data_IF_801529422976
#
_entry.id   IF_801529422976
#
_cell.length_a   1.000
_cell.length_b   1.000
_cell.length_c   1.000
_cell.angle_alpha   90.00
_cell.angle_beta   90.00
_cell.angle_gamma   90.00
#
_symmetry.space_group_name_H-M   'P 1'
#
loop_
_entity.id
_entity.type
_entity.pdbx_description
1 polymer ?
#
# COMPACT_ATOMS: atom_id res chain seq x y z
N UNK A 1 30.04 37.49 17.15
CA UNK A 1 29.82 36.37 17.27
C UNK A 1 28.59 35.79 17.86
N UNK A 2 27.73 34.72 17.57
CA UNK A 2 26.51 34.23 17.86
C UNK A 2 25.20 35.19 17.66
N UNK A 3 24.21 34.90 17.54
CA UNK A 3 23.32 33.56 16.83
C UNK A 3 22.02 33.76 16.40
N UNK A 4 21.51 33.51 15.02
CA UNK A 4 20.08 32.98 14.81
C UNK A 4 18.77 33.07 16.12
N UNK A 5 17.96 33.24 15.63
CA UNK A 5 16.64 32.71 14.32
C UNK A 5 15.54 33.29 14.00
N UNK A 6 15.84 34.17 12.39
CA UNK A 6 14.34 34.27 11.70
C UNK A 6 12.82 33.40 12.53
N UNK A 7 11.87 34.22 13.25
CA UNK A 7 10.81 34.09 13.43
C UNK A 7 10.17 34.78 12.06
N UNK A 8 9.65 33.94 10.96
CA UNK A 8 8.69 34.65 10.12
C UNK A 8 7.77 33.75 9.97
N UNK A 9 6.55 33.29 10.36
CA UNK A 9 5.85 33.11 10.40
C UNK A 9 4.89 33.93 9.12
N UNK A 10 5.07 33.49 7.68
CA UNK A 10 4.16 33.68 7.10
C UNK A 10 2.86 32.83 5.99
N UNK A 11 2.60 33.19 6.84
CA UNK A 11 1.51 32.21 5.92
C UNK A 11 1.20 32.81 4.68
N UNK A 12 1.37 31.58 3.71
CA UNK A 12 1.37 31.90 2.46
C UNK A 12 -0.35 31.29 2.00
N UNK A 13 -0.87 32.26 1.60
CA UNK A 13 -2.36 32.14 1.19
C UNK A 13 -2.77 31.00 0.53
N UNK A 14 -3.25 30.54 0.89
CA UNK A 14 -4.45 29.39 -0.39
C UNK A 14 -4.94 29.96 -1.32
N UNK A 15 -4.15 30.04 -2.27
CA UNK A 15 -4.99 30.68 -3.82
C UNK A 15 -6.33 29.77 -3.85
N UNK A 16 -7.42 30.21 -3.64
CA UNK A 16 -8.40 29.95 -3.82
C UNK A 16 -8.35 30.48 -5.21
N UNK A 17 -8.26 29.74 -6.78
CA UNK A 17 -8.48 29.93 -7.97
C UNK A 17 -10.34 29.37 -8.09
N UNK A 18 -10.75 30.39 -7.98
CA UNK A 18 -11.76 30.00 -8.22
C UNK A 18 -12.28 30.18 -9.97
N UNK A 19 -12.11 29.14 -10.41
CA UNK A 19 -12.20 29.12 -12.44
C UNK A 19 -13.78 28.49 -11.46
N UNK A 20 -14.94 29.45 -11.92
CA UNK A 20 -16.53 28.93 -12.86
C UNK A 20 -15.96 28.27 -14.26
N UNK A 21 -15.87 26.85 -14.50
CA UNK A 21 -15.85 26.08 -15.45
C UNK A 21 -16.93 24.93 -15.45
N UNK A 22 -17.82 24.67 -15.55
CA UNK A 22 -18.60 23.59 -16.72
C UNK A 22 -19.29 22.40 -16.02
N UNK A 23 -19.69 21.95 -15.80
CA UNK A 23 -21.31 20.59 -15.45
C UNK A 23 -20.05 19.90 -16.14
N UNK A 24 -18.39 19.73 -15.24
CA UNK A 24 -17.61 18.49 -16.32
C UNK A 24 -17.78 16.70 -15.47
N UNK A 25 -17.76 16.17 -16.47
CA UNK A 25 -17.86 14.84 -16.33
C UNK A 25 -17.25 13.71 -15.39
N UNK A 26 -17.67 12.95 -14.55
CA UNK A 26 -17.10 12.47 -13.23
C UNK A 26 -15.65 12.64 -13.10
N UNK A 27 -15.00 13.25 -12.43
CA UNK A 27 -13.28 13.46 -12.62
C UNK A 27 -13.09 11.89 -12.24
N UNK A 28 -12.05 11.15 -12.97
CA UNK A 28 -11.51 9.84 -13.69
C UNK A 28 -10.90 10.11 -12.58
N UNK A 29 -10.30 9.28 -11.60
CA UNK A 29 -8.95 9.03 -10.30
C UNK A 29 -8.23 9.47 -11.23
N UNK A 30 -7.09 10.26 -10.46
CA UNK A 30 -6.31 10.08 -11.26
C UNK A 30 -5.36 8.85 -10.81
N UNK A 31 -4.75 8.29 -11.84
CA UNK A 31 -3.48 7.05 -11.59
C UNK A 31 -2.43 7.83 -10.59
N UNK A 32 -2.72 7.67 -9.73
CA UNK A 32 -0.69 8.26 -9.18
C UNK A 32 -0.35 7.00 -8.23
N UNK A 33 0.97 6.33 -8.53
CA UNK A 33 1.41 5.28 -8.12
C UNK A 33 1.68 5.63 -6.84
N UNK A 34 1.52 4.47 -6.10
CA UNK A 34 2.07 4.70 -4.36
C UNK A 34 3.20 4.52 -3.65
N UNK A 35 3.90 4.31 -2.50
CA UNK A 35 4.74 4.13 -2.04
C UNK A 35 4.34 2.85 -0.98
N UNK A 36 5.84 2.46 -0.12
CA UNK A 36 5.28 1.71 1.02
C UNK A 36 6.74 1.51 1.39
N UNK A 37 7.00 1.61 3.09
CA UNK A 37 7.69 1.72 3.59
C UNK A 37 8.46 0.19 4.44
N UNK A 38 9.49 -0.17 4.25
CA UNK A 38 10.05 -1.49 4.78
C UNK A 38 11.14 -0.89 5.84
N UNK A 39 11.20 -1.06 7.03
CA UNK A 39 12.33 -0.86 7.78
C UNK A 39 12.67 0.98 7.58
N UNK A 40 11.59 1.65 7.47
CA UNK A 40 11.81 3.13 7.41
C UNK A 40 12.38 3.59 5.77
N UNK A 41 12.94 2.07 4.94
CA UNK A 41 13.59 2.51 3.60
C UNK A 41 12.12 2.56 3.18
N UNK A 42 11.54 3.70 1.91
CA UNK A 42 10.37 3.65 1.42
C UNK A 42 10.77 3.37 -0.06
N UNK A 43 10.22 2.55 -0.82
CA UNK A 43 9.95 2.15 -1.98
C UNK A 43 8.75 2.42 -2.79
N UNK A 44 8.59 2.33 -4.30
CA UNK A 44 7.50 3.06 -4.91
C UNK A 44 6.64 1.59 -5.14
N UNK A 45 5.10 2.10 -5.05
CA UNK A 45 4.15 1.01 -5.48
C UNK A 45 3.63 1.38 -7.02
N UNK A 46 4.15 0.97 -7.33
CA UNK A 46 4.13 1.31 -9.12
C UNK A 46 3.05 0.20 -9.49
N UNK A 47 2.41 -0.97 -8.96
CA UNK A 47 1.95 -2.17 -9.59
C UNK A 47 1.40 -2.77 -8.54
N UNK A 48 -0.03 -3.20 -8.94
CA UNK A 48 -0.78 -4.16 -7.86
C UNK A 48 -1.32 -5.39 -8.34
N UNK A 49 -1.00 -6.46 -8.27
CA UNK A 49 -1.64 -7.92 -8.91
C UNK A 49 -2.29 -8.48 -7.80
N UNK A 50 -3.20 -9.79 -8.36
CA UNK A 50 -3.41 -10.78 -7.07
C UNK A 50 -2.91 -12.23 -8.20
N UNK A 51 -2.37 -12.57 -6.84
CA UNK A 51 -1.87 -13.94 -6.84
C UNK A 51 -3.21 -14.99 -6.71
N UNK A 52 -3.05 -15.98 -7.44
CA UNK A 52 -4.26 -16.95 -7.55
C UNK A 52 -4.59 -17.63 -6.31
N UNK A 53 -3.58 -17.23 -5.56
CA UNK A 53 -3.72 -18.07 -3.80
C UNK A 53 -3.79 -16.94 -2.99
N UNK A 54 -4.87 -16.34 -2.89
CA UNK A 54 -5.68 -15.08 -2.12
C UNK A 54 -4.50 -14.05 -1.42
N UNK A 55 -3.47 -13.20 -2.84
CA UNK A 55 -2.47 -12.77 -2.21
C UNK A 55 -2.58 -11.60 -3.35
N UNK A 56 -3.07 -9.94 -2.50
CA UNK A 56 -2.55 -8.85 -3.17
C UNK A 56 -1.19 -8.46 -3.04
N UNK A 57 -0.77 -8.49 -4.49
CA UNK A 57 1.18 -7.94 -4.13
C UNK A 57 0.96 -6.67 -4.61
N UNK A 58 1.79 -5.60 -3.94
CA UNK A 58 2.11 -4.40 -4.26
C UNK A 58 3.27 -4.35 -4.64
N UNK A 59 4.37 -3.92 -5.95
CA UNK A 59 5.05 -4.09 -6.06
C UNK A 59 5.71 -2.56 -6.64
N UNK A 60 6.91 -2.60 -6.75
CA UNK A 60 7.78 -1.76 -7.57
C UNK A 60 8.13 -1.70 -8.81
N UNK A 61 7.46 -2.83 -9.12
CA UNK A 61 8.10 -3.54 -10.52
C UNK A 61 6.98 -4.88 -10.80
N UNK A 62 6.09 -4.74 -12.39
CA UNK A 62 5.17 -5.19 -12.49
C UNK A 62 5.58 -6.72 -12.94
N UNK A 63 6.89 -7.57 -13.15
CA UNK A 63 7.79 -8.35 -12.99
C UNK A 63 9.55 -8.49 -13.07
N UNK A 64 9.83 -8.38 -11.97
CA UNK A 64 11.45 -8.32 -11.51
C UNK A 64 11.72 -9.34 -11.46
N UNK A 65 12.83 -9.85 -11.92
CA UNK A 65 13.61 -11.08 -11.37
C UNK A 65 14.14 -10.85 -9.47
N UNK A 66 13.72 -11.82 -9.45
CA UNK A 66 13.68 -11.81 -7.56
C UNK A 66 15.01 -11.09 -6.69
N UNK A 67 15.90 -10.29 -7.84
CA UNK A 67 16.97 -9.08 -6.67
C UNK A 67 16.39 -8.02 -7.15
N UNK A 68 15.29 -7.84 -7.68
CA UNK A 68 15.28 -6.09 -8.17
C UNK A 68 13.76 -5.93 -7.09
N UNK A 69 13.09 -7.19 -7.47
CA UNK A 69 11.68 -6.62 -6.91
C UNK A 69 11.51 -6.69 -5.28
N UNK A 70 10.98 -5.43 -4.76
CA UNK A 70 10.41 -4.84 -3.65
C UNK A 70 9.23 -5.15 -3.67
N UNK A 71 8.68 -5.91 -2.76
CA UNK A 71 6.73 -5.79 -2.87
C UNK A 71 6.60 -6.32 -1.33
N UNK A 72 5.15 -6.14 -1.37
CA UNK A 72 4.10 -6.68 -0.13
C UNK A 72 3.06 -7.27 -0.83
N UNK A 73 3.14 -8.74 -0.48
CA UNK A 73 2.00 -9.12 -0.58
C UNK A 73 1.31 -9.34 0.61
N UNK A 74 -0.20 -9.15 0.60
CA UNK A 74 -1.12 -9.54 1.80
C UNK A 74 -2.07 -10.30 1.28
N UNK A 75 -1.86 -11.07 2.07
CA UNK A 75 -3.20 -12.73 2.01
C UNK A 75 -4.80 -12.26 2.52
N UNK A 76 -5.46 -11.80 1.35
CA UNK A 76 -6.94 -11.67 1.93
C UNK A 76 -7.43 -11.97 0.66
N UNK A 77 -8.79 -12.56 0.92
CA UNK A 77 -9.30 -13.39 0.18
C UNK A 77 -10.63 -12.36 -1.33
N UNK A 78 -10.68 -11.04 -0.43
CA UNK A 78 -11.14 -10.31 -2.04
C UNK A 78 -11.07 -8.88 -1.02
N UNK A 79 -11.29 -7.85 -1.94
CA UNK A 79 -11.15 -6.59 -1.82
C UNK A 79 -12.59 -5.86 -1.67
N UNK A 80 -13.57 -6.56 -1.92
CA UNK A 80 -14.46 -6.45 -2.24
C UNK A 80 -15.45 -6.64 -0.82
N UNK A 81 -14.62 -7.41 -0.07
CA UNK A 81 -15.84 -8.12 1.64
C UNK A 81 -15.49 -7.01 2.27
N UNK A 82 -15.00 -5.91 1.87
CA UNK A 82 -14.86 -4.60 3.49
C UNK A 82 -13.99 -3.35 3.28
N UNK A 83 -14.40 -2.30 3.47
CA UNK A 83 -13.43 -1.55 3.25
C UNK A 83 -12.02 -1.58 4.74
N UNK A 84 -12.54 -1.92 5.43
CA UNK A 84 -11.42 -2.09 6.47
C UNK A 84 -11.30 -3.76 6.69
N UNK A 85 -9.48 -4.10 6.77
CA UNK A 85 -9.50 -5.48 7.55
C UNK A 85 -8.65 -5.15 8.56
N UNK A 86 -8.27 -6.62 9.30
CA UNK A 86 -7.79 -6.45 10.44
C UNK A 86 -6.73 -8.08 10.70
N UNK A 87 -5.64 -7.82 10.71
CA UNK A 87 -5.16 -9.03 10.64
C UNK A 87 -5.52 -10.08 11.41
N UNK A 88 -6.05 -11.28 11.29
CA UNK A 88 -6.14 -12.58 11.78
C UNK A 88 -5.62 -13.88 10.95
N UNK A 89 -4.81 -14.73 11.35
CA UNK A 89 -4.26 -16.25 11.14
C UNK A 89 -5.69 -17.11 11.01
N UNK A 90 -5.57 -17.63 9.08
CA UNK A 90 -6.46 -18.37 8.93
C UNK A 90 -6.91 -19.46 10.04
N UNK A 91 -5.72 -20.27 10.44
CA UNK A 91 -6.34 -21.20 11.76
C UNK A 91 -6.98 -20.31 12.87
N UNK A 92 -7.33 -19.28 13.59
CA UNK A 92 -7.74 -18.99 14.28
C UNK A 92 -9.29 -19.26 14.19
N UNK A 93 -10.04 -20.01 14.71
CA UNK A 93 -11.24 -19.71 14.79
C UNK A 93 -12.47 -18.96 14.56
N UNK A 94 -12.42 -17.50 15.01
CA UNK A 94 -12.80 -16.15 14.72
C UNK A 94 -12.33 -15.88 13.59
N UNK A 95 -11.78 -16.32 12.31
CA UNK A 95 -11.36 -15.77 11.35
C UNK A 95 -12.79 -15.43 10.79
N UNK A 96 -12.85 -14.31 10.10
CA UNK A 96 -14.02 -13.85 9.32
C UNK A 96 -13.01 -13.17 7.98
N UNK A 97 -13.48 -14.27 6.58
CA UNK A 97 -13.28 -13.26 5.40
C UNK A 97 -13.10 -11.92 4.95
N UNK A 98 -14.30 -11.69 5.92
CA UNK A 98 -15.28 -10.02 5.25
C UNK A 98 -14.76 -9.21 6.19
N UNK A 99 -13.72 -9.26 7.52
CA UNK A 99 -12.92 -8.45 8.40
C UNK A 99 -11.65 -8.76 8.12
N UNK A 100 -10.96 -9.73 7.97
CA UNK A 100 -9.77 -10.37 8.15
C UNK A 100 -8.64 -10.65 6.58
N UNK A 101 -7.90 -10.24 6.98
CA UNK A 101 -6.77 -10.90 6.20
C UNK A 101 -5.56 -11.66 6.82
N UNK A 102 -5.23 -12.63 6.38
CA UNK A 102 -5.09 -13.54 7.13
C UNK A 102 -2.85 -14.15 7.18
N UNK A 103 -2.37 -12.81 6.30
CA UNK A 103 -0.97 -13.17 6.07
C UNK A 103 -0.29 -12.22 5.34
N UNK A 104 1.12 -12.15 5.41
CA UNK A 104 1.87 -11.41 4.39
C UNK A 104 3.29 -11.72 4.10
N UNK A 105 3.65 -11.72 3.05
CA UNK A 105 5.11 -12.25 2.60
C UNK A 105 5.97 -10.79 2.31
N UNK A 106 6.89 -10.49 2.71
CA UNK A 106 7.47 -9.13 1.95
C UNK A 106 9.06 -9.51 1.46
N UNK A 107 8.89 -9.15 0.61
CA UNK A 107 10.18 -9.21 0.24
C UNK A 107 11.07 -7.97 -0.31
N UNK A 108 12.27 -7.71 0.01
CA UNK A 108 13.11 -6.29 -0.49
C UNK A 108 14.86 -6.73 0.20
N UNK A 109 14.96 -5.85 -0.66
CA UNK A 109 16.82 -5.57 -0.84
C UNK A 109 17.43 -4.04 -0.25
N UNK A 110 17.56 -4.60 0.79
CA UNK A 110 17.83 -3.34 1.94
C UNK A 110 19.08 -2.47 1.41
N UNK A 111 20.08 -3.13 1.29
CA UNK A 111 21.50 -2.78 0.33
C UNK A 111 21.27 -2.25 -0.72
N UNK A 112 20.18 -2.70 -1.70
CA UNK A 112 20.62 -2.33 -3.29
C UNK A 112 21.05 -3.04 -4.12
N UNK A 113 21.93 -4.24 -3.35
CA UNK A 113 23.17 -5.02 -4.32
C UNK A 113 22.18 -6.16 -4.33
N UNK A 114 22.30 -6.80 -5.64
CA UNK A 114 22.33 -8.03 -6.23
C UNK A 114 22.37 -9.08 -5.51
N UNK A 115 21.47 -9.94 -5.33
CA UNK A 115 21.83 -11.47 -4.47
C UNK A 115 21.97 -10.86 -3.07
N UNK A 116 21.47 -10.07 -2.46
CA UNK A 116 21.09 -9.71 -0.78
C UNK A 116 19.90 -9.71 -0.60
N UNK A 117 18.50 -10.24 -1.74
CA UNK A 117 17.11 -9.76 -1.29
C UNK A 117 16.97 -10.65 -0.10
N UNK A 118 15.77 -10.22 0.64
CA UNK A 118 15.71 -11.07 1.70
C UNK A 118 13.81 -10.86 1.53
N UNK A 119 13.04 -12.15 2.60
CA UNK A 119 12.09 -12.59 2.72
C UNK A 119 11.55 -12.67 4.04
N UNK A 120 10.23 -11.78 4.69
CA UNK A 120 10.24 -12.10 5.72
C UNK A 120 8.24 -12.67 6.22
N UNK A 121 8.49 -12.96 6.62
CA UNK A 121 6.83 -14.13 7.03
C UNK A 121 6.64 -13.37 8.53
N UNK A 122 5.22 -13.77 8.94
CA UNK A 122 5.11 -14.07 10.51
C UNK A 122 4.02 -12.46 10.57
N UNK A 123 2.73 -12.09 10.24
CA UNK A 123 2.28 -11.10 10.85
C UNK A 123 2.11 -11.30 12.19
N UNK A 124 1.75 -10.36 12.95
CA UNK A 124 1.19 -10.40 14.28
C UNK A 124 0.16 -9.35 14.19
N UNK A 125 0.01 -8.30 13.54
CA UNK A 125 -0.64 -7.23 13.74
C UNK A 125 -1.08 -6.70 12.25
N UNK A 126 -1.87 -6.14 12.00
CA UNK A 126 -2.03 -4.87 11.04
C UNK A 126 -3.26 -4.83 10.87
N UNK A 127 -3.93 -3.79 10.23
CA UNK A 127 -4.85 -3.12 9.02
C UNK A 127 -4.49 -3.29 7.43
N UNK A 128 -5.48 -3.61 6.71
CA UNK A 128 -5.31 -2.78 5.31
C UNK A 128 -6.90 -1.78 5.26
N UNK A 129 -6.94 -1.04 4.58
CA UNK A 129 -7.69 -0.40 4.21
C UNK A 129 -7.96 -0.24 2.51
N UNK A 130 -9.34 -0.13 2.22
CA UNK A 130 -9.25 -0.33 0.84
C UNK A 130 -10.63 0.68 0.72
N UNK A 131 -10.36 1.32 -0.39
CA UNK A 131 -11.51 1.84 -1.09
C UNK A 131 -11.33 2.11 -2.11
N UNK A 132 -12.48 2.42 -3.17
CA UNK A 132 -12.85 1.86 -4.45
C UNK A 132 -13.86 3.28 -5.02
N UNK A 133 -13.04 3.98 -6.15
CA UNK A 133 -13.80 4.70 -7.11
C UNK A 133 -13.53 3.74 -8.51
N UNK A 134 -14.52 3.90 -8.89
CA UNK A 134 -14.65 3.32 -10.69
C UNK A 134 -13.86 2.12 -10.21
N UNK A 135 -12.46 2.02 -11.30
CA UNK A 135 -11.84 1.15 -11.31
C UNK A 135 -10.06 1.23 -10.60
N UNK A 136 -10.29 2.35 -9.69
CA UNK A 136 -9.34 2.96 -8.89
C UNK A 136 -9.48 2.44 -7.41
N UNK A 137 -8.31 1.70 -7.17
CA UNK A 137 -8.02 1.43 -5.75
C UNK A 137 -7.30 2.31 -5.08
N UNK A 138 -7.74 2.55 -3.58
CA UNK A 138 -6.62 3.10 -2.69
C UNK A 138 -7.43 2.36 -1.54
N UNK A 139 -5.45 2.03 -1.44
CA UNK A 139 -5.13 0.94 -0.18
C UNK A 139 -4.24 1.24 0.96
N UNK A 140 -4.26 1.12 1.44
CA UNK A 140 -3.59 1.95 3.08
C UNK A 140 -3.50 0.15 3.53
N UNK A 141 -2.30 0.20 4.22
CA UNK A 141 -2.07 -1.01 4.74
C UNK A 141 -1.02 -0.16 6.13
N UNK A 142 -0.81 -0.98 7.01
CA UNK A 142 -0.06 -0.97 8.37
C UNK A 142 -0.14 -2.32 9.11
N UNK A 143 1.01 -3.33 8.96
CA UNK A 143 1.01 -4.09 9.59
C UNK A 143 2.67 -4.12 10.41
N UNK A 144 3.01 -5.65 11.22
CA UNK A 144 3.33 -5.68 11.68
C UNK A 144 4.29 -7.30 11.58
N UNK A 145 5.12 -6.97 10.61
CA UNK A 145 5.65 -8.70 9.80
C UNK A 145 7.04 -9.01 10.31
N UNK A 146 7.36 -10.49 11.16
CA UNK A 146 8.78 -10.87 11.83
C UNK A 146 8.72 -9.55 12.55
N UNK A 147 8.46 -8.32 13.64
CA UNK A 147 8.18 -7.48 14.67
C UNK A 147 8.72 -6.39 13.83
N UNK A 148 8.53 -6.04 12.65
CA UNK A 148 8.93 -5.06 11.53
C UNK A 148 7.66 -4.34 11.38
N UNK A 149 7.43 -2.79 11.40
CA UNK A 149 6.76 -2.06 10.81
C UNK A 149 6.64 -1.79 9.13
N UNK A 150 5.47 -2.47 8.50
CA UNK A 150 5.38 -2.43 7.06
C UNK A 150 4.38 -1.50 6.61
N UNK A 151 4.03 -0.44 6.22
CA UNK A 151 2.98 0.49 6.13
C UNK A 151 3.22 1.14 4.52
N UNK A 152 2.07 1.29 3.78
CA UNK A 152 2.40 1.59 2.49
C UNK A 152 1.00 2.31 2.09
N UNK A 153 0.62 2.84 1.23
CA UNK A 153 -0.32 3.46 0.27
C UNK A 153 -0.28 3.13 -0.88
N UNK A 154 -1.19 2.41 -1.73
CA UNK A 154 -1.07 2.25 -3.35
C UNK A 154 -2.63 2.79 -4.01
N UNK A 155 -2.07 3.57 -4.52
CA UNK A 155 -3.54 4.04 -5.91
C UNK A 155 -3.29 3.68 -7.09
N UNK A 156 -4.66 2.76 -7.25
CA UNK A 156 -4.48 2.42 -8.94
C UNK A 156 -5.24 1.12 -9.60
N UNK A 157 -4.97 0.90 -10.53
CA UNK A 157 -5.84 -0.60 -10.64
C UNK A 157 -5.70 -1.89 -10.25
N UNK A 158 -6.19 -2.90 -9.94
CA UNK A 158 -6.04 -4.06 -9.27
C UNK A 158 -5.89 -4.82 -10.66
N UNK A 159 -4.90 -5.39 -10.93
CA UNK A 159 -5.12 -6.83 -11.72
C UNK A 159 -5.53 -7.90 -11.54
N UNK A 160 -6.03 -9.18 -12.20
CA UNK A 160 -6.57 -10.20 -11.78
C UNK A 160 -7.89 -10.13 -11.49
N UNK A 161 -8.19 -11.57 -10.87
CA UNK A 161 -9.63 -11.66 -10.70
C UNK A 161 -10.18 -11.71 -10.05
N UNK A 162 -9.70 -11.62 -8.49
CA UNK A 162 -10.29 -11.65 -6.84
C UNK A 162 -10.78 -10.42 -6.29
N UNK A 163 -11.25 -9.48 -7.15
CA UNK A 163 -11.55 -8.18 -6.92
C UNK A 163 -13.38 -8.21 -7.78
N UNK A 164 -13.94 -9.89 -7.88
CA UNK A 164 -15.54 -9.40 -7.66
C UNK A 164 -15.94 -10.05 -6.88
#
# INVERSE_FOLDING_TARGET
MKKLVLYLFTIAAFAISCTKEEKGDPVTPAINTGTYTIEGKTYTADYTYWTGRDGLVITNLPQAPEYIENSVQISVDSLHLSETFTYMGRSNINYDKTKNFFGSYVKYTPSGIYGEGREITGVTAGTLNVTREKEVFTIKFNMTVAGKQIEGTYVGKVEGKKWY
#
